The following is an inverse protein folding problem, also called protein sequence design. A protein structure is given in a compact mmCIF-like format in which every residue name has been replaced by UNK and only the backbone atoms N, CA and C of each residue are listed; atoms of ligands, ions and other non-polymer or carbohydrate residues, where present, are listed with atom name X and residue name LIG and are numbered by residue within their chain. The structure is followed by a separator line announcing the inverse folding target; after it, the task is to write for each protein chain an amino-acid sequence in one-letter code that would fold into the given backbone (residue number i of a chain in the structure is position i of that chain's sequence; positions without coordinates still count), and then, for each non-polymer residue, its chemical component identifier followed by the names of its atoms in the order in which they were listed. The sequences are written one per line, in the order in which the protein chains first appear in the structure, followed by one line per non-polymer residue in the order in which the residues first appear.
data_IF_246025878240
#
_entry.id   IF_246025878240
#
_cell.length_a   1.000
_cell.length_b   1.000
_cell.length_c   1.000
_cell.angle_alpha   90.00
_cell.angle_beta   90.00
_cell.angle_gamma   90.00
#
_symmetry.space_group_name_H-M   'P 1'
#
loop_
_entity.id
_entity.type
_entity.pdbx_description
1 polymer ?
#
# COMPACT_ATOMS: atom_id res chain seq x y z
N UNK A 1 -6.39 26.08 13.77
CA UNK A 1 -6.57 24.81 13.66
C UNK A 1 -4.93 24.59 13.16
N UNK A 2 -3.84 24.51 12.58
CA UNK A 2 -2.73 25.00 11.92
C UNK A 2 -1.86 24.64 13.67
N UNK A 3 -1.57 25.35 14.55
CA UNK A 3 -0.65 24.95 15.44
C UNK A 3 -1.55 23.54 16.47
N UNK A 4 -2.49 24.01 16.90
CA UNK A 4 -3.46 22.37 17.49
C UNK A 4 -2.74 21.25 16.75
N UNK A 5 -3.08 21.28 15.52
CA UNK A 5 -2.30 19.96 14.44
C UNK A 5 -1.20 19.68 14.60
N UNK A 6 -0.62 20.41 14.76
CA UNK A 6 1.34 20.43 15.10
C UNK A 6 1.42 20.06 16.30
N UNK A 7 0.86 19.96 17.36
CA UNK A 7 0.66 19.77 18.55
C UNK A 7 0.21 18.33 19.18
N UNK A 8 -1.13 17.67 18.16
CA UNK A 8 -1.28 16.59 18.27
C UNK A 8 -0.48 15.83 17.97
N UNK A 9 -0.13 15.98 16.33
CA UNK A 9 1.08 14.96 15.64
C UNK A 9 2.69 14.92 16.51
N UNK A 10 2.93 15.72 16.86
CA UNK A 10 3.63 15.77 17.28
C UNK A 10 4.18 14.88 19.12
N UNK A 11 2.78 15.58 19.41
CA UNK A 11 2.23 14.25 20.98
C UNK A 11 2.04 12.60 20.27
N UNK A 12 1.25 12.89 19.20
CA UNK A 12 1.43 11.17 18.34
C UNK A 12 2.61 10.59 18.14
N UNK A 13 3.64 11.62 17.86
CA UNK A 13 5.14 10.66 17.22
C UNK A 13 6.07 10.67 18.46
N UNK A 14 6.33 11.67 19.37
CA UNK A 14 6.76 11.26 20.87
C UNK A 14 6.35 10.55 21.52
N UNK A 15 5.33 9.92 22.11
CA UNK A 15 4.46 9.76 22.68
C UNK A 15 4.00 8.79 22.51
N UNK A 16 3.37 8.20 21.23
CA UNK A 16 2.18 7.39 20.99
C UNK A 16 1.13 7.56 21.45
N UNK A 17 0.72 8.65 21.73
CA UNK A 17 -0.41 8.73 22.18
C UNK A 17 -1.45 9.17 21.01
N UNK A 18 -2.71 8.40 20.35
CA UNK A 18 -3.22 8.80 19.73
C UNK A 18 -4.95 9.32 19.80
N UNK A 19 -5.17 10.21 19.72
CA UNK A 19 -6.74 11.08 19.80
C UNK A 19 -7.60 9.43 19.54
N UNK A 20 -8.66 9.20 20.56
CA UNK A 20 -9.60 8.21 20.34
C UNK A 20 -10.44 8.44 18.90
N UNK A 21 -10.42 10.06 18.28
CA UNK A 21 -11.70 9.40 17.04
C UNK A 21 -10.68 9.36 16.19
N UNK A 22 -9.31 8.89 15.90
CA UNK A 22 -8.42 8.16 14.85
C UNK A 22 -8.51 7.00 15.03
N UNK A 23 -9.16 5.97 15.66
CA UNK A 23 -9.66 5.02 15.96
C UNK A 23 -11.08 4.47 15.43
N UNK A 24 -11.52 5.95 15.09
CA UNK A 24 -12.82 5.26 14.52
C UNK A 24 -13.06 5.57 13.06
N UNK A 25 -14.05 4.53 12.78
CA UNK A 25 -14.53 4.28 11.33
C UNK A 25 -15.72 4.04 10.82
N UNK A 26 -16.66 5.00 10.15
CA UNK A 26 -17.85 5.23 9.00
C UNK A 26 -17.63 3.88 8.18
N UNK A 27 -18.19 2.68 8.49
CA UNK A 27 -18.23 1.79 7.41
C UNK A 27 -19.39 2.01 6.16
N UNK A 28 -18.74 1.85 5.03
CA UNK A 28 -19.63 2.10 3.60
C UNK A 28 -19.66 0.95 2.88
N UNK A 29 -20.14 1.02 2.29
CA UNK A 29 -20.61 -0.51 1.42
C UNK A 29 -20.49 -0.29 -0.15
N UNK A 30 -19.59 -0.30 -1.08
CA UNK A 30 -19.51 -0.16 -2.16
C UNK A 30 -19.45 -1.23 -3.16
N UNK A 31 -20.69 -0.81 -3.91
CA UNK A 31 -21.00 -2.44 -5.14
C UNK A 31 -19.87 -2.64 -5.79
N UNK A 32 -19.39 -3.99 -6.29
CA UNK A 32 -18.30 -4.46 -7.61
C UNK A 32 -19.02 -3.79 -8.37
N UNK A 33 -18.33 -3.43 -9.37
CA UNK A 33 -18.63 -3.31 -10.89
C UNK A 33 -19.16 -4.51 -11.43
N UNK A 34 -20.19 -4.47 -12.29
CA UNK A 34 -20.57 -5.53 -13.17
C UNK A 34 -21.04 -7.00 -12.30
N UNK A 35 -21.13 -7.07 -11.14
CA UNK A 35 -21.68 -8.23 -10.18
C UNK A 35 -23.04 -7.80 -9.89
N UNK A 36 -23.82 -9.01 -9.70
CA UNK A 36 -24.99 -8.98 -9.03
C UNK A 36 -25.05 -8.19 -7.55
N UNK A 37 -26.14 -7.16 -7.69
CA UNK A 37 -25.86 -6.11 -6.11
C UNK A 37 -27.21 -6.76 -5.16
N UNK A 38 -27.49 -7.98 -5.21
CA UNK A 38 -28.42 -8.86 -4.22
C UNK A 38 -27.47 -9.87 -3.76
N UNK A 39 -26.19 -9.71 -3.98
CA UNK A 39 -25.46 -10.98 -3.57
C UNK A 39 -24.52 -9.63 -2.50
N UNK A 40 -24.79 -10.16 -1.14
CA UNK A 40 -23.71 -9.59 0.35
C UNK A 40 -21.76 -9.34 -0.37
N UNK A 41 -21.76 -10.71 -1.04
CA UNK A 41 -19.97 -11.06 -1.18
C UNK A 41 -19.37 -9.51 -2.48
N UNK A 42 -20.69 -9.17 -3.32
CA UNK A 42 -19.77 -8.19 -3.91
C UNK A 42 -20.17 -7.01 -3.60
N UNK A 43 -20.30 -6.96 -2.71
CA UNK A 43 -20.00 -5.30 -1.74
C UNK A 43 -18.29 -5.41 -1.52
N UNK A 44 -17.43 -4.17 -1.59
CA UNK A 44 -16.28 -3.79 -0.57
C UNK A 44 -16.88 -2.94 0.49
N UNK A 45 -15.89 -3.26 1.29
CA UNK A 45 -16.30 -2.72 2.51
C UNK A 45 -15.37 -1.44 2.52
N UNK A 46 -15.81 -0.48 2.23
CA UNK A 46 -14.30 0.90 3.16
C UNK A 46 -14.92 1.37 4.26
N UNK A 47 -13.64 1.69 4.78
CA UNK A 47 -13.57 2.30 6.05
C UNK A 47 -13.60 4.15 5.93
N UNK A 48 -14.35 4.65 6.18
CA UNK A 48 -13.83 6.33 6.09
C UNK A 48 -13.63 6.56 7.56
N UNK A 49 -12.19 7.06 7.89
CA UNK A 49 -11.31 7.46 8.64
C UNK A 49 -11.49 8.89 8.78
N UNK A 50 -11.09 9.38 9.80
CA UNK A 50 -10.72 10.98 10.08
C UNK A 50 -9.43 11.59 9.23
N UNK A 51 -9.95 12.86 8.96
CA UNK A 51 -9.17 13.22 7.87
C UNK A 51 -8.03 13.47 8.46
N UNK A 52 -7.43 14.04 10.32
CA UNK A 52 -6.59 14.61 10.34
C UNK A 52 -5.74 13.69 10.99
N UNK A 53 -6.03 11.67 11.21
CA UNK A 53 -5.52 10.80 10.98
C UNK A 53 -4.79 11.06 9.15
N UNK A 54 -4.93 10.79 8.48
CA UNK A 54 -4.82 10.65 7.21
C UNK A 54 -3.47 11.17 6.74
N UNK A 55 -4.14 12.47 7.46
CA UNK A 55 -3.24 13.60 6.78
C UNK A 55 -1.59 13.04 7.39
N UNK A 56 -1.87 12.99 8.88
CA UNK A 56 -0.45 12.44 10.13
C UNK A 56 -0.20 11.17 8.92
N UNK A 57 -0.88 10.23 8.73
CA UNK A 57 -0.28 9.10 7.67
C UNK A 57 0.31 9.48 6.48
N UNK A 58 -0.20 10.23 5.74
CA UNK A 58 0.59 10.85 4.53
C UNK A 58 1.73 11.23 5.27
N UNK A 59 1.95 12.37 5.82
CA UNK A 59 3.61 12.95 6.58
C UNK A 59 4.48 11.81 6.44
N UNK A 60 4.14 10.48 7.54
CA UNK A 60 4.73 9.60 7.99
C UNK A 60 5.15 8.73 6.43
N UNK A 61 4.22 8.44 5.50
CA UNK A 61 4.81 7.63 4.51
C UNK A 61 5.44 8.74 3.33
N UNK A 62 5.47 9.88 3.30
CA UNK A 62 6.21 10.65 2.55
C UNK A 62 7.87 10.95 3.10
N UNK A 63 7.90 10.56 4.41
CA UNK A 63 9.31 10.64 5.20
C UNK A 63 10.25 9.31 5.29
N UNK A 64 8.93 8.04 5.75
CA UNK A 64 9.50 6.21 5.26
C UNK A 64 9.79 6.19 3.64
N UNK A 65 9.53 6.94 2.60
CA UNK A 65 9.64 6.45 1.05
C UNK A 65 10.98 6.48 1.09
N UNK A 66 11.69 7.49 1.88
CA UNK A 66 13.49 7.76 1.42
C UNK A 66 13.66 6.86 1.91
N UNK A 67 13.58 5.58 2.58
CA UNK A 67 14.46 4.30 3.28
C UNK A 67 13.57 3.29 2.50
N UNK A 68 12.72 3.24 2.21
CA UNK A 68 11.71 1.96 1.80
C UNK A 68 12.27 0.98 0.88
N UNK A 69 13.09 1.82 -0.66
CA UNK A 69 13.87 1.24 -1.36
C UNK A 69 15.10 0.26 -0.67
N UNK A 70 15.50 0.95 0.44
CA UNK A 70 16.72 0.11 0.84
C UNK A 70 16.53 -1.25 1.66
N UNK A 71 15.39 -0.97 2.45
CA UNK A 71 14.78 -1.93 3.33
C UNK A 71 14.57 -3.12 2.29
N UNK A 72 13.51 -2.72 1.65
CA UNK A 72 12.36 -3.69 0.66
C UNK A 72 13.53 -4.33 -0.02
N UNK A 73 12.91 -6.00 -0.45
CA UNK A 73 13.80 -7.07 -1.40
C UNK A 73 13.04 -6.26 -2.85
N UNK A 74 14.05 -6.44 -3.70
CA UNK A 74 13.85 -5.84 -5.33
C UNK A 74 12.53 -6.80 -5.77
N UNK A 75 12.59 -7.60 -5.06
CA UNK A 75 11.20 -8.16 -5.88
C UNK A 75 9.55 -7.71 -5.87
N UNK A 76 9.62 -6.98 -4.90
CA UNK A 76 8.55 -6.61 -3.88
C UNK A 76 8.57 -5.14 -5.03
N UNK A 77 7.44 -5.17 -6.06
CA UNK A 77 7.13 -4.26 -6.68
C UNK A 77 5.92 -3.10 -6.22
N UNK A 78 4.97 -3.48 -5.60
CA UNK A 78 4.08 -2.71 -4.92
C UNK A 78 4.33 -1.49 -3.92
N UNK A 79 3.45 -0.57 -4.33
CA UNK A 79 3.79 1.14 -4.10
C UNK A 79 5.05 1.69 -3.21
N UNK A 80 5.91 1.36 -3.99
CA UNK A 80 7.36 1.68 -3.88
C UNK A 80 7.48 3.27 -4.83
N UNK A 81 8.16 4.14 -3.86
CA UNK A 81 8.55 4.89 -5.44
C UNK A 81 9.82 4.26 -5.85
N UNK A 82 9.90 4.49 -7.71
CA UNK A 82 10.52 4.10 -8.63
C UNK A 82 9.81 2.32 -8.96
N UNK A 83 9.39 1.87 -8.26
CA UNK A 83 8.90 0.49 -8.81
C UNK A 83 7.86 0.33 -9.35
N UNK A 84 7.37 0.06 -10.47
CA UNK A 84 6.37 -0.40 -11.36
C UNK A 84 5.82 -1.82 -11.10
N UNK A 85 4.50 -1.85 -11.46
CA UNK A 85 4.06 -3.43 -11.59
C UNK A 85 4.71 -4.25 -12.76
N UNK A 86 4.77 -3.55 -13.71
CA UNK A 86 5.64 -3.98 -15.11
C UNK A 86 7.14 -4.50 -14.82
N UNK A 87 8.10 -4.23 -13.45
CA UNK A 87 8.57 -4.46 -13.21
C UNK A 87 8.71 -6.10 -13.06
N UNK A 88 7.71 -6.52 -12.52
CA UNK A 88 7.22 -8.71 -12.53
C UNK A 88 6.91 -8.46 -13.19
N UNK A 89 6.40 -7.90 -14.51
CA UNK A 89 6.02 -8.30 -15.53
C UNK A 89 7.84 -8.98 -16.57
N UNK A 90 8.59 -8.23 -16.16
CA UNK A 90 9.96 -8.35 -17.07
C UNK A 90 10.49 -9.20 -16.54
N UNK A 91 10.79 -9.68 -15.35
CA UNK A 91 11.01 -10.41 -14.19
C UNK A 91 10.67 -11.79 -14.88
N UNK A 92 9.39 -11.72 -15.13
CA UNK A 92 9.06 -13.09 -15.67
C UNK A 92 9.78 -13.39 -16.69
N UNK A 93 9.06 -12.65 -17.55
CA UNK A 93 10.03 -12.87 -19.68
C UNK A 93 11.68 -12.67 -19.31
N UNK A 94 12.13 -12.60 -18.33
CA UNK A 94 13.73 -12.28 -18.60
C UNK A 94 14.52 -13.85 -18.21
N UNK A 95 13.51 -14.52 -16.91
CA UNK A 95 13.91 -15.70 -16.91
C UNK A 95 13.33 -16.71 -17.92
N UNK A 96 12.11 -16.66 -18.43
CA UNK A 96 11.66 -17.62 -19.58
C UNK A 96 12.63 -17.51 -21.14
N UNK A 97 12.81 -16.15 -21.29
CA UNK A 97 14.28 -15.52 -22.12
C UNK A 97 15.20 -15.97 -21.83
N UNK A 98 15.98 -16.32 -20.92
CA UNK A 98 17.56 -16.91 -20.05
C UNK A 98 16.88 -18.16 -20.61
N UNK A 99 16.43 -18.96 -20.52
CA UNK A 99 15.99 -20.83 -19.97
C UNK A 99 15.99 -20.63 -21.61
N UNK A 100 15.20 -20.05 -22.75
CA UNK A 100 15.22 -20.19 -23.77
C UNK A 100 16.69 -20.47 -24.62
N UNK A 101 17.14 -19.34 -24.51
CA UNK A 101 18.67 -19.40 -24.45
C UNK A 101 19.90 -20.06 -24.05
N UNK A 102 19.72 -20.67 -23.25
CA UNK A 102 20.44 -22.00 -22.45
C UNK A 102 19.36 -22.88 -22.77
N UNK A 103 19.32 -23.86 -23.60
CA UNK A 103 18.64 -24.51 -23.41
C UNK A 103 18.93 -26.01 -22.52
N UNK A 104 20.34 -25.87 -22.14
CA UNK A 104 21.07 -27.24 -21.66
C UNK A 104 21.05 -26.64 -19.94
N UNK A 105 20.39 -25.84 -19.74
CA UNK A 105 20.09 -25.41 -18.10
C UNK A 105 18.90 -25.37 -18.17
N UNK A 106 17.79 -25.86 -19.08
CA UNK A 106 16.73 -26.18 -18.91
C UNK A 106 15.86 -27.14 -17.99
N UNK A 107 15.37 -26.74 -16.73
CA UNK A 107 15.30 -27.74 -15.28
C UNK A 107 13.72 -28.01 -16.36
N UNK A 108 13.51 -29.27 -16.02
CA UNK A 108 12.53 -30.36 -16.61
C UNK A 108 11.20 -29.71 -15.55
N UNK A 109 10.35 -29.08 -15.97
CA UNK A 109 8.89 -28.56 -14.96
C UNK A 109 8.11 -29.59 -15.10
#
# INVERSE_FOLDING_TARGET
LEPVMLDVYNEVLDFAKLPDSWREAKISLIPKEDLDNKQIRNYRPISLLNVDYKIYATIMSERLKIILNELIHGDQNGFLPTRQIRNNTRIVLNVLEYYEAHPEKQIAL
#
